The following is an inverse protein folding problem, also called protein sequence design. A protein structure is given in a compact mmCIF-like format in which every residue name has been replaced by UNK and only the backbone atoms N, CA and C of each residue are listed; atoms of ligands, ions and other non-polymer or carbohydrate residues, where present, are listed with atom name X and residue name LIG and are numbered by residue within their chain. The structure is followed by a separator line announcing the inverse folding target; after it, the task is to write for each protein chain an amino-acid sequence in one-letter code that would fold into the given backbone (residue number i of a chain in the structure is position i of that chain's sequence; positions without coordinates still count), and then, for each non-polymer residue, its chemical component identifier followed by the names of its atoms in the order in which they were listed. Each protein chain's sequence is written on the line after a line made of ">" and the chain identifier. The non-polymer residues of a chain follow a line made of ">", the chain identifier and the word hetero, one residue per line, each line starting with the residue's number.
data_IF_670001631645
#
_entry.id   IF_670001631645
#
_cell.length_a   1.000
_cell.length_b   1.000
_cell.length_c   1.000
_cell.angle_alpha   90.00
_cell.angle_beta   90.00
_cell.angle_gamma   90.00
#
_symmetry.space_group_name_H-M   'P 1'
#
loop_
_entity.id
_entity.type
_entity.pdbx_description
1 polymer ?
#
# COMPACT_ATOMS: atom_id res chain seq x y z
N UNK A 1 29.99 41.93 13.08
CA UNK A 1 30.17 40.74 12.48
C UNK A 1 28.20 40.27 12.63
N UNK A 2 27.66 40.28 11.48
CA UNK A 2 26.52 39.87 11.23
C UNK A 2 26.68 38.59 10.92
N UNK A 3 25.53 37.91 11.30
CA UNK A 3 25.39 36.31 11.13
C UNK A 3 24.15 36.54 9.94
N UNK A 4 24.52 36.18 9.15
CA UNK A 4 23.32 35.76 8.06
C UNK A 4 22.91 34.26 8.23
N UNK A 5 21.60 34.51 8.95
CA UNK A 5 20.48 33.22 8.84
C UNK A 5 20.19 32.52 7.36
N UNK A 6 20.92 31.40 7.05
CA UNK A 6 20.24 30.93 6.27
C UNK A 6 18.78 30.20 5.80
N UNK A 7 18.09 31.25 5.36
CA UNK A 7 16.88 30.77 4.62
C UNK A 7 16.87 29.72 4.00
N UNK A 8 16.30 28.41 4.49
CA UNK A 8 15.96 27.37 3.84
C UNK A 8 14.99 27.63 2.89
N UNK A 9 14.75 28.29 1.72
CA UNK A 9 13.69 27.90 0.82
C UNK A 9 13.15 26.20 0.07
N UNK A 10 12.66 25.79 0.73
CA UNK A 10 12.06 24.36 0.44
C UNK A 10 11.33 24.61 -1.14
N UNK A 11 12.24 24.34 -2.18
CA UNK A 11 11.24 24.33 -3.39
C UNK A 11 10.22 23.60 -3.33
N UNK A 12 8.95 23.64 -3.58
CA UNK A 12 7.58 22.91 -3.92
C UNK A 12 7.43 22.39 -5.13
N UNK A 13 7.10 22.15 -5.91
CA UNK A 13 6.45 21.86 -7.43
C UNK A 13 5.50 20.52 -7.11
N UNK A 14 4.46 21.37 -7.29
CA UNK A 14 3.45 20.72 -7.93
C UNK A 14 2.75 19.92 -9.04
N UNK A 15 2.85 18.68 -8.78
CA UNK A 15 2.66 17.71 -10.02
C UNK A 15 1.31 16.99 -10.16
N UNK A 16 0.38 16.89 -11.02
CA UNK A 16 -1.19 16.59 -11.06
C UNK A 16 -0.83 15.45 -12.22
N UNK A 17 -1.13 14.10 -11.44
CA UNK A 17 -1.27 12.96 -12.55
C UNK A 17 -2.67 12.92 -12.41
N UNK A 18 -3.06 12.93 -14.07
CA UNK A 18 -4.66 12.38 -13.93
C UNK A 18 -4.56 10.71 -14.86
N UNK A 19 -5.07 10.15 -13.40
CA UNK A 19 -5.07 8.48 -13.51
C UNK A 19 -6.43 7.57 -14.09
N UNK A 20 -6.56 6.74 -15.24
CA UNK A 20 -7.82 5.86 -15.05
C UNK A 20 -7.23 4.68 -15.21
N UNK A 21 -7.91 3.63 -15.38
CA UNK A 21 -9.73 3.58 -15.09
C UNK A 21 -9.99 4.80 -13.63
N UNK A 22 -10.83 4.95 -13.30
CA UNK A 22 -11.44 5.85 -12.07
C UNK A 22 -12.24 4.53 -11.60
N UNK A 23 -11.93 4.57 -10.17
CA UNK A 23 -12.63 3.30 -9.20
C UNK A 23 -13.34 4.04 -8.11
N UNK A 24 -13.98 2.72 -7.37
CA UNK A 24 -14.34 2.84 -6.03
C UNK A 24 -13.26 2.24 -4.96
N UNK A 25 -13.18 2.61 -3.71
CA UNK A 25 -12.19 2.01 -2.77
C UNK A 25 -12.87 0.69 -2.72
N UNK A 26 -12.32 -0.71 -2.23
CA UNK A 26 -12.45 -1.93 -1.93
C UNK A 26 -13.20 -2.37 -0.55
N UNK A 27 -13.31 -1.63 0.12
CA UNK A 27 -14.34 -1.32 1.26
C UNK A 27 -15.62 -1.48 1.00
N UNK A 28 -15.99 -0.90 -0.27
CA UNK A 28 -17.38 -0.43 -1.16
C UNK A 28 -17.75 -1.60 -1.23
N UNK A 29 -17.26 -2.92 -0.97
CA UNK A 29 -17.65 -3.65 -2.23
C UNK A 29 -18.93 -4.50 -1.49
N UNK A 30 -19.75 -4.81 -2.57
CA UNK A 30 -20.85 -5.48 -2.72
C UNK A 30 -21.20 -7.26 -1.94
N UNK A 31 -19.87 -7.55 -2.19
CA UNK A 31 -20.03 -8.99 -2.21
C UNK A 31 -19.12 -9.87 -1.89
N UNK A 32 -18.67 -10.80 -1.27
CA UNK A 32 -17.43 -11.49 -0.77
C UNK A 32 -17.06 -11.41 -1.89
N UNK A 33 -17.71 -11.92 -3.14
CA UNK A 33 -16.95 -12.43 -4.45
C UNK A 33 -16.28 -11.21 -5.21
N UNK A 34 -16.64 -9.85 -5.43
CA UNK A 34 -16.14 -8.82 -5.37
C UNK A 34 -15.37 -8.15 -5.21
N UNK A 35 -15.47 -8.37 -3.65
CA UNK A 35 -13.61 -8.10 -2.63
C UNK A 35 -12.51 -8.84 -3.19
N UNK A 36 -12.81 -10.50 -3.20
CA UNK A 36 -11.70 -11.36 -3.36
C UNK A 36 -11.25 -11.91 -5.06
N UNK A 37 -12.60 -11.08 -5.66
CA UNK A 37 -12.08 -11.14 -7.12
C UNK A 37 -10.72 -9.83 -7.51
N UNK A 38 -11.21 -8.66 -6.76
CA UNK A 38 -10.43 -7.73 -6.66
C UNK A 38 -9.15 -7.63 -5.82
N UNK A 39 -9.31 -8.32 -4.78
CA UNK A 39 -7.63 -8.77 -4.24
C UNK A 39 -6.76 -9.70 -5.11
N UNK A 40 -8.00 -10.70 -6.19
CA UNK A 40 -6.95 -11.62 -7.02
C UNK A 40 -6.41 -10.42 -7.80
N UNK A 41 -7.09 -9.78 -8.57
CA UNK A 41 -6.46 -8.84 -9.55
C UNK A 41 -5.05 -8.16 -9.09
N UNK A 42 -5.31 -7.92 -7.81
CA UNK A 42 -4.13 -7.09 -7.18
C UNK A 42 -2.76 -7.88 -7.08
N UNK A 43 -3.24 -9.46 -6.55
CA UNK A 43 -1.88 -10.17 -6.70
C UNK A 43 -1.30 -10.48 -8.32
N UNK A 44 -2.53 -10.50 -8.91
CA UNK A 44 -1.83 -10.48 -10.53
C UNK A 44 -1.35 -9.02 -10.66
N UNK A 45 -1.40 -8.16 -10.37
CA UNK A 45 -1.02 -6.98 -10.72
C UNK A 45 0.52 -6.94 -10.32
N UNK A 46 0.76 -7.27 -9.10
CA UNK A 46 1.94 -7.15 -8.02
C UNK A 46 3.16 -8.31 -8.57
N UNK A 47 2.13 -9.40 -9.31
CA UNK A 47 2.90 -10.27 -10.26
C UNK A 47 3.80 -9.53 -11.46
N UNK A 48 2.58 -8.83 -11.90
CA UNK A 48 3.04 -7.65 -13.41
C UNK A 48 4.34 -6.67 -13.05
N UNK A 49 4.83 -6.22 -11.92
CA UNK A 49 5.11 -5.39 -10.66
C UNK A 49 6.55 -5.90 -10.75
N UNK A 50 6.74 -7.46 -10.18
CA UNK A 50 7.46 -7.92 -9.89
C UNK A 50 8.81 -8.71 -11.40
N UNK A 51 7.62 -9.08 -11.82
CA UNK A 51 7.94 -9.60 -13.49
C UNK A 51 9.10 -8.40 -13.93
N UNK A 52 8.50 -6.44 -13.73
CA UNK A 52 9.13 -5.60 -13.86
C UNK A 52 10.21 -5.21 -13.36
N UNK A 53 10.42 -6.00 -11.97
CA UNK A 53 11.52 -5.99 -11.14
C UNK A 53 11.50 -4.43 -10.00
N UNK A 54 9.83 -4.35 -9.83
CA UNK A 54 9.05 -3.38 -9.40
C UNK A 54 8.81 -3.85 -8.00
N UNK A 55 9.32 -3.47 -7.05
CA UNK A 55 8.49 -3.65 -5.80
C UNK A 55 7.43 -2.39 -5.37
N UNK A 56 6.23 -2.55 -4.76
CA UNK A 56 5.41 -1.50 -5.08
C UNK A 56 5.64 -0.65 -3.57
N UNK A 57 6.09 -1.40 -1.73
CA UNK A 57 6.38 -1.02 -0.98
C UNK A 57 5.61 -0.57 -0.16
N UNK A 58 4.61 -0.14 -0.87
CA UNK A 58 3.33 0.18 0.32
C UNK A 58 2.07 -0.12 0.08
N UNK A 59 1.56 -1.54 0.27
CA UNK A 59 0.37 -2.07 -0.09
C UNK A 59 -0.71 -1.83 0.73
N UNK A 60 -1.88 -0.71 0.81
CA UNK A 60 -2.73 -0.62 1.61
C UNK A 60 -3.79 -1.06 1.17
N UNK A 61 -5.08 -1.17 1.71
CA UNK A 61 -6.66 -1.35 1.23
C UNK A 61 -7.15 0.24 0.84
N UNK A 62 -6.51 1.17 0.97
CA UNK A 62 -7.06 2.60 0.82
C UNK A 62 -6.41 2.19 -1.08
N UNK A 63 -5.03 1.98 -0.97
CA UNK A 63 -4.78 2.30 -2.88
C UNK A 63 -5.44 0.69 -3.29
N UNK A 64 -6.10 0.22 -3.07
CA UNK A 64 -6.73 -0.93 -3.83
C UNK A 64 -8.29 -0.38 -4.43
N UNK A 65 -8.72 0.12 -5.31
CA UNK A 65 -9.97 0.51 -6.45
C UNK A 65 -10.26 -0.47 -6.74
N UNK A 66 -11.46 -0.86 -6.68
CA UNK A 66 -12.85 -1.59 -8.03
C UNK A 66 -13.34 -0.42 -8.67
N UNK A 67 -12.50 -0.97 -9.99
CA UNK A 67 -13.04 -0.05 -11.08
C UNK A 67 -14.70 -0.50 -11.39
N UNK A 68 -15.03 0.31 -12.48
CA UNK A 68 -16.52 0.49 -12.79
C UNK A 68 -16.65 -0.43 -13.90
N UNK A 69 -18.05 -1.08 -13.89
CA UNK A 69 -18.15 -2.62 -14.66
C UNK A 69 -17.73 -2.51 -16.35
N UNK A 70 -16.74 -3.04 -16.78
CA UNK A 70 -16.69 -3.19 -17.95
C UNK A 70 -17.78 -3.12 -18.78
N UNK A 71 -17.77 -3.95 -20.29
CA UNK A 71 -18.74 -4.07 -21.03
C UNK A 71 -19.77 -5.17 -20.92
N UNK A 72 -18.89 -6.43 -20.43
CA UNK A 72 -19.62 -7.36 -19.47
C UNK A 72 -20.14 -7.28 -18.32
N UNK A 73 -19.60 -6.35 -17.68
CA UNK A 73 -20.41 -5.94 -16.23
C UNK A 73 -19.02 -6.73 -15.12
N UNK A 74 -18.05 -6.44 -15.51
CA UNK A 74 -17.34 -7.42 -14.76
C UNK A 74 -16.43 -6.40 -14.52
N UNK A 75 -16.01 -5.63 -12.74
CA UNK A 75 -15.72 -5.13 -12.20
C UNK A 75 -14.01 -5.93 -11.75
N UNK A 76 -13.21 -4.87 -12.04
CA UNK A 76 -11.84 -5.15 -11.40
C UNK A 76 -11.27 -4.61 -9.91
N UNK A 77 -10.30 -5.35 -9.55
CA UNK A 77 -9.10 -4.44 -8.68
C UNK A 77 -8.25 -3.71 -9.27
N UNK A 78 -7.71 -2.88 -8.65
CA UNK A 78 -6.59 -1.79 -9.77
C UNK A 78 -5.93 -1.29 -7.95
N UNK A 79 -4.75 -1.72 -8.23
CA UNK A 79 -3.42 -1.49 -7.31
C UNK A 79 -3.22 0.07 -7.93
N UNK A 80 -3.59 1.44 -6.99
CA UNK A 80 -3.01 2.77 -7.47
C UNK A 80 -1.79 3.13 -6.47
N UNK A 81 -1.62 4.23 -6.49
CA UNK A 81 -0.01 4.83 -5.69
C UNK A 81 0.96 4.31 -5.79
N UNK A 82 2.12 4.53 -6.90
CA UNK A 82 2.92 3.78 -7.03
C UNK A 82 4.16 5.55 -6.08
N UNK A 83 3.58 6.22 -5.51
CA UNK A 83 4.95 6.68 -4.80
C UNK A 83 5.90 6.14 -4.30
N UNK A 84 5.67 4.87 -3.67
CA UNK A 84 6.45 4.39 -2.80
C UNK A 84 7.23 3.61 -3.28
N UNK A 85 6.70 3.26 -4.62
CA UNK A 85 7.49 2.12 -5.21
C UNK A 85 8.84 2.37 -5.77
N UNK A 86 9.71 1.03 -6.45
CA UNK A 86 11.36 1.47 -6.61
C UNK A 86 11.24 0.58 -7.20
N UNK A 87 12.64 0.00 -7.88
CA UNK A 87 13.12 -1.17 -8.51
C UNK A 87 14.31 -1.64 -7.87
N UNK A 88 14.16 -2.61 -7.80
CA UNK A 88 14.39 -3.99 -7.07
C UNK A 88 15.80 -4.22 -7.37
N UNK A 89 17.02 -4.59 -7.03
CA UNK A 89 18.11 -4.07 -7.22
C UNK A 89 18.91 -3.07 -7.79
N UNK A 90 18.17 -1.71 -7.57
CA UNK A 90 19.06 -0.21 -7.83
C UNK A 90 19.71 -0.44 -6.24
N UNK A 91 21.38 -0.16 -6.73
CA UNK A 91 21.80 0.08 -5.57
C UNK A 91 21.70 1.25 -4.94
N UNK A 92 21.31 2.20 -5.79
CA UNK A 92 21.07 3.73 -5.84
C UNK A 92 20.35 4.47 -5.22
N UNK A 93 19.21 3.28 -5.13
CA UNK A 93 18.52 4.19 -3.76
C UNK A 93 18.25 3.86 -2.34
N UNK A 94 18.02 4.55 -2.06
CA UNK A 94 18.21 4.34 -0.45
C UNK A 94 17.23 3.16 0.31
N UNK A 95 17.85 2.04 0.84
CA UNK A 95 17.13 1.09 0.46
C UNK A 95 16.87 0.17 2.11
N UNK A 96 16.40 1.76 2.84
CA UNK A 96 15.96 1.93 4.22
C UNK A 96 14.27 1.08 3.52
N UNK A 97 13.69 0.53 4.72
CA UNK A 97 12.73 -0.04 5.09
C UNK A 97 12.13 1.51 5.29
N UNK A 98 11.09 1.88 3.96
CA UNK A 98 10.46 2.74 3.89
C UNK A 98 9.01 2.76 4.24
N UNK A 99 9.08 2.34 5.58
CA UNK A 99 7.86 2.84 6.78
C UNK A 99 7.34 4.26 6.53
N UNK A 100 6.33 4.35 6.12
CA UNK A 100 5.80 5.39 6.56
C UNK A 100 5.75 5.72 7.73
N UNK A 101 5.58 6.63 8.57
CA UNK A 101 5.62 6.52 10.09
C UNK A 101 3.65 6.93 10.22
N UNK A 102 3.44 5.97 10.59
CA UNK A 102 1.45 6.09 10.23
C UNK A 102 1.10 5.06 10.09
N UNK A 103 1.70 3.36 8.59
CA UNK A 103 0.89 2.60 8.72
C UNK A 103 1.38 0.99 8.53
N UNK A 104 1.12 0.48 9.70
CA UNK A 104 1.79 -0.54 10.31
C UNK A 104 0.83 -1.21 10.21
N UNK A 105 -0.63 -1.36 9.76
CA UNK A 105 -1.44 -2.19 9.86
C UNK A 105 -1.26 -3.50 9.14
N UNK A 106 -1.15 -2.98 7.73
CA UNK A 106 -0.67 -3.91 6.46
C UNK A 106 0.99 -4.22 6.34
N UNK A 107 1.54 -3.88 7.04
CA UNK A 107 2.96 -3.88 7.22
C UNK A 107 3.33 -5.39 7.52
N UNK A 108 4.19 -6.11 6.31
CA UNK A 108 5.13 -7.21 6.47
C UNK A 108 5.33 -7.43 7.83
N UNK A 109 5.85 -8.69 8.72
CA UNK A 109 6.02 -8.57 9.65
C UNK A 109 7.80 -8.27 10.18
N UNK A 110 8.54 -8.91 8.90
CA UNK A 110 9.78 -8.23 9.02
C UNK A 110 10.09 -7.23 8.85
N UNK A 111 9.32 -6.51 7.97
CA UNK A 111 9.77 -4.92 7.78
C UNK A 111 9.12 -4.35 8.98
N UNK A 112 7.94 -4.40 9.98
CA UNK A 112 7.95 -4.22 11.26
C UNK A 112 8.95 -4.21 12.57
N UNK A 113 9.27 -5.39 12.29
CA UNK A 113 10.45 -5.70 12.99
C UNK A 113 11.39 -4.71 12.90
N UNK A 114 12.32 -4.56 11.52
CA UNK A 114 12.94 -3.45 11.05
C UNK A 114 13.13 -2.62 11.34
N UNK A 115 11.53 -1.56 11.15
CA UNK A 115 11.25 -0.47 11.85
C UNK A 115 11.43 -0.66 13.77
N UNK A 116 11.09 -1.33 13.93
CA UNK A 116 11.26 -1.45 15.35
C UNK A 116 12.48 -1.57 16.29
N UNK A 117 13.41 -2.11 15.33
CA UNK A 117 14.63 -2.43 16.01
C UNK A 117 15.77 -1.54 15.59
N UNK A 118 14.99 -0.48 14.58
CA UNK A 118 15.91 0.48 13.36
C UNK A 118 17.33 -0.46 12.81
N UNK A 119 16.52 -1.58 11.91
CA UNK A 119 17.26 -1.91 10.87
C UNK A 119 17.54 -1.74 9.59
N UNK A 120 18.24 -0.20 9.01
CA UNK A 120 18.26 -0.11 8.21
C UNK A 120 18.97 -0.52 6.90
N UNK A 121 19.05 -1.97 7.16
CA UNK A 121 19.88 -3.18 5.93
C UNK A 121 18.77 -3.68 5.94
N UNK A 122 17.40 -4.46 6.43
CA UNK A 122 16.46 -4.96 5.43
C UNK A 122 15.79 -4.48 4.45
N UNK A 123 16.05 -5.04 3.13
CA UNK A 123 15.44 -4.39 1.40
C UNK A 123 14.06 -5.23 1.29
N UNK A 124 12.94 -4.21 0.91
CA UNK A 124 11.91 -4.66 0.84
C UNK A 124 11.89 -5.04 -0.63
N UNK A 125 11.14 -6.31 -0.81
CA UNK A 125 11.24 -7.32 -1.44
C UNK A 125 9.39 -7.74 -1.68
N UNK A 126 9.02 -8.17 -2.85
CA UNK A 126 8.03 -8.53 -3.52
C UNK A 126 7.17 -9.37 -2.94
N UNK A 127 7.80 -9.85 -2.17
CA UNK A 127 7.58 -10.88 -0.52
C UNK A 127 6.35 -10.47 0.29
N UNK A 128 7.04 -8.82 0.52
CA UNK A 128 6.40 -8.01 1.84
C UNK A 128 5.15 -7.19 0.90
N UNK A 129 5.55 -7.36 -0.52
CA UNK A 129 3.53 -6.51 -0.90
C UNK A 129 2.76 -7.58 -0.98
N UNK A 130 2.81 -8.73 -1.13
CA UNK A 130 1.93 -10.07 -0.70
C UNK A 130 1.52 -10.10 0.47
N UNK A 131 2.61 -10.18 1.41
CA UNK A 131 2.09 -10.57 2.77
C UNK A 131 1.49 -9.49 3.51
N UNK A 132 1.82 -7.95 2.56
CA UNK A 132 0.68 -6.58 2.91
C UNK A 132 -0.75 -6.73 2.35
N UNK A 133 -0.80 -7.56 1.39
CA UNK A 133 -1.90 -8.19 0.46
C UNK A 133 -2.95 -9.21 1.24
N UNK A 134 -2.01 -10.17 1.69
CA UNK A 134 -2.72 -10.82 2.71
C UNK A 134 -3.40 -10.28 4.32
N UNK A 135 -2.74 -9.34 4.49
CA UNK A 135 -3.36 -8.77 5.81
C UNK A 135 -4.48 -7.54 5.33
N UNK A 136 -4.76 -7.22 4.28
CA UNK A 136 -5.65 -6.58 3.65
C UNK A 136 -7.06 -7.70 3.02
N UNK A 137 -6.74 -8.72 2.66
CA UNK A 137 -7.52 -9.85 2.52
C UNK A 137 -8.41 -10.35 4.03
N UNK A 138 -7.32 -10.32 5.07
CA UNK A 138 -8.05 -10.90 6.40
C UNK A 138 -8.63 -9.93 7.01
N UNK A 139 -8.54 -8.70 7.04
CA UNK A 139 -8.68 -7.29 7.67
C UNK A 139 -10.22 -7.01 6.79
N UNK A 140 -10.26 -6.99 5.32
CA UNK A 140 -11.68 -7.06 4.80
C UNK A 140 -12.44 -8.01 4.90
N UNK A 141 -11.97 -9.50 5.11
CA UNK A 141 -12.71 -10.16 5.34
C UNK A 141 -13.61 -10.64 6.82
N UNK A 142 -13.44 -9.47 7.70
CA UNK A 142 -13.61 -9.70 8.67
C UNK A 142 -14.94 -8.18 8.97
N UNK A 143 -14.41 -7.49 7.99
CA UNK A 143 -15.52 -6.46 7.98
C UNK A 143 -16.43 -6.58 6.51
N UNK A 144 -16.57 -7.46 6.16
CA UNK A 144 -17.54 -7.28 5.17
C UNK A 144 -18.21 -8.33 5.76
N UNK A 145 -20.01 -7.91 5.57
CA UNK A 145 -21.31 -8.51 5.93
C UNK A 145 -21.35 -8.25 7.90
N UNK A 146 -20.05 -7.53 8.26
CA UNK A 146 -20.23 -7.87 9.79
C UNK A 146 -20.88 -6.23 9.99
N UNK A 147 -22.41 -6.49 10.90
CA UNK A 147 -22.95 -5.58 11.35
C UNK A 147 -22.17 -4.30 12.21
N UNK A 148 -20.79 -4.46 12.53
CA UNK A 148 -20.05 -4.08 13.90
C UNK A 148 -18.63 -4.19 13.23
N UNK A 149 -17.77 -3.33 13.01
CA UNK A 149 -16.41 -3.93 12.91
C UNK A 149 -16.23 -4.45 14.38
N UNK A 150 -14.96 -5.22 14.50
CA UNK A 150 -14.51 -6.11 15.75
C UNK A 150 -13.63 -5.01 16.56
N UNK A 151 -13.85 -4.49 17.52
CA UNK A 151 -12.92 -3.73 18.02
C UNK A 151 -11.53 -3.96 18.70
N UNK A 152 -10.89 -5.39 18.01
CA UNK A 152 -9.89 -5.46 18.29
C UNK A 152 -9.15 -5.14 16.54
N UNK A 153 -10.11 -4.83 15.57
CA UNK A 153 -9.61 -4.17 14.52
C UNK A 153 -8.94 -2.27 14.63
N UNK A 154 -10.02 -2.18 15.69
CA UNK A 154 -9.29 -0.67 16.15
C UNK A 154 -8.17 -0.22 16.82
N UNK A 155 -7.38 -1.39 17.50
CA UNK A 155 -6.02 -1.81 18.20
C UNK A 155 -4.92 -2.04 17.11
N UNK A 156 -5.32 -2.51 15.72
CA UNK A 156 -4.54 -2.90 14.89
C UNK A 156 -4.18 -1.77 13.59
N UNK A 157 -4.88 -0.94 14.33
CA UNK A 157 -4.73 0.64 13.85
C UNK A 157 -3.99 1.75 14.56
N UNK A 158 -4.16 1.57 15.90
CA UNK A 158 -3.41 2.43 16.59
C UNK A 158 -1.86 1.97 16.20
N UNK A 159 -1.27 3.20 16.29
CA UNK A 159 0.51 3.57 16.45
C UNK A 159 0.70 3.29 17.46
N UNK A 160 0.11 2.38 18.62
CA UNK A 160 0.62 2.10 19.90
C UNK A 160 1.29 0.92 19.76
N UNK A 161 2.90 1.10 19.59
CA UNK A 161 3.57 -0.04 19.37
C UNK A 161 4.55 0.91 20.48
#
# INVERSE_FOLDING_TARGET
>A
MSSRTKEYSINRELTLAILSPSGRPLESSSTVREFVSGIRDIIMGLRNLHEMNIVHGDILAENIILTGPDRMGVTKGTLIDLDMAFLHGNENEMNLPRATSGTTKYMALELLRAVTEIDLSLKQTYCHDLESCFYVLVVGSMSIGAKLFPVNLERWTSNDL
#
